data_IF_677522609102
#
_entry.id   IF_677522609102
#
_cell.length_a   1.000
_cell.length_b   1.000
_cell.length_c   1.000
_cell.angle_alpha   90.00
_cell.angle_beta   90.00
_cell.angle_gamma   90.00
#
_symmetry.space_group_name_H-M   'P 1'
#
loop_
_entity.id
_entity.type
_entity.pdbx_description
1 polymer ?
#
# COMPACT_ATOMS: atom_id res chain seq x y z
N UNK A 1 11.42 -25.88 16.82
CA UNK A 1 11.56 -25.34 16.61
C UNK A 1 11.54 -24.29 16.15
N UNK A 2 11.26 -24.22 16.36
CA UNK A 2 11.23 -23.65 16.22
C UNK A 2 11.00 -23.08 15.73
N UNK A 3 11.07 -22.66 15.75
CA UNK A 3 10.88 -22.04 14.97
C UNK A 3 10.39 -21.05 15.20
N UNK A 4 10.22 -20.77 15.14
CA UNK A 4 9.83 -20.09 15.46
C UNK A 4 9.44 -18.87 14.89
N UNK A 5 10.11 -18.69 15.42
CA UNK A 5 9.84 -17.62 15.46
C UNK A 5 9.88 -16.47 14.44
N UNK A 6 10.07 -16.72 13.71
CA UNK A 6 9.97 -15.91 12.83
C UNK A 6 9.05 -15.78 12.10
N UNK A 7 8.25 -16.10 12.98
CA UNK A 7 6.85 -15.77 12.96
C UNK A 7 6.16 -15.07 12.16
N UNK A 8 6.12 -14.10 11.53
CA UNK A 8 5.39 -13.43 10.64
C UNK A 8 6.08 -14.08 9.24
N UNK A 9 7.50 -14.13 9.10
CA UNK A 9 7.09 -14.54 7.40
C UNK A 9 6.59 -15.95 7.21
N UNK A 10 6.67 -16.70 8.58
CA UNK A 10 6.65 -18.58 8.27
C UNK A 10 5.37 -18.15 8.31
N UNK A 11 4.15 -17.02 8.30
CA UNK A 11 3.10 -17.45 7.89
C UNK A 11 2.63 -17.00 6.49
N UNK A 12 3.52 -16.57 6.03
CA UNK A 12 3.93 -16.66 4.41
C UNK A 12 3.08 -17.75 3.50
N UNK A 13 2.29 -18.12 2.65
CA UNK A 13 2.58 -19.13 1.50
C UNK A 13 2.69 -19.12 -0.03
N UNK A 14 3.73 -18.99 -0.60
CA UNK A 14 3.93 -18.61 -1.54
C UNK A 14 3.77 -19.18 -2.48
N UNK A 15 3.14 -19.11 -3.83
CA UNK A 15 2.68 -19.98 -4.75
C UNK A 15 3.63 -19.25 -6.11
N UNK A 16 4.63 -19.88 -7.12
CA UNK A 16 5.42 -19.77 -8.01
C UNK A 16 4.92 -20.80 -9.15
N UNK A 17 4.41 -19.58 -10.35
CA UNK A 17 4.03 -20.74 -11.33
C UNK A 17 5.43 -20.84 -12.44
N UNK A 18 4.69 -21.76 -13.58
CA UNK A 18 6.12 -22.13 -13.64
C UNK A 18 6.41 -20.80 -15.30
N UNK A 19 5.46 -19.76 -15.01
CA UNK A 19 6.09 -18.11 -15.61
C UNK A 19 6.91 -17.44 -14.82
N UNK A 20 7.25 -18.15 -13.70
CA UNK A 20 7.69 -17.27 -12.81
C UNK A 20 6.76 -16.23 -11.80
N UNK A 21 5.29 -15.88 -12.11
CA UNK A 21 4.82 -14.93 -11.25
C UNK A 21 4.44 -15.37 -9.90
N UNK A 22 4.38 -14.56 -8.97
CA UNK A 22 4.78 -15.29 -7.97
C UNK A 22 2.84 -14.25 -6.99
N UNK A 23 2.78 -15.53 -6.65
CA UNK A 23 1.59 -14.81 -5.60
C UNK A 23 1.33 -15.56 -3.90
N UNK A 24 1.61 -14.14 -2.76
CA UNK A 24 1.74 -14.36 -1.80
C UNK A 24 0.22 -14.24 -0.99
N UNK A 25 0.13 -15.23 0.18
CA UNK A 25 -0.79 -15.56 0.29
C UNK A 25 -0.79 -16.25 2.15
N UNK A 26 -1.96 -15.73 3.12
CA UNK A 26 -2.29 -15.44 4.39
C UNK A 26 -1.93 -16.93 5.20
N UNK A 27 -2.95 -17.60 4.23
CA UNK A 27 -3.66 -19.03 4.65
C UNK A 27 -2.97 -20.05 3.66
N UNK A 28 -2.47 -21.17 3.78
CA UNK A 28 -1.98 -22.52 3.55
C UNK A 28 -3.05 -22.86 2.44
N UNK A 29 -4.61 -22.61 1.92
CA UNK A 29 -5.23 -22.34 1.29
C UNK A 29 -5.34 -22.15 0.02
N UNK A 30 -4.20 -21.06 0.05
CA UNK A 30 -3.81 -19.84 -0.83
C UNK A 30 -5.03 -19.39 -1.23
N UNK A 31 -5.96 -18.87 -0.81
CA UNK A 31 -6.93 -18.46 -1.10
C UNK A 31 -7.19 -16.76 -0.61
N UNK A 32 -6.46 -16.23 0.02
CA UNK A 32 -6.45 -14.78 0.75
C UNK A 32 -4.95 -14.62 0.03
N UNK A 33 -5.11 -13.49 -0.56
CA UNK A 33 -3.56 -12.87 -1.10
C UNK A 33 -3.67 -12.05 -0.04
N UNK A 34 -2.24 -11.77 0.45
CA UNK A 34 -1.59 -10.79 1.93
C UNK A 34 -0.02 -10.84 1.98
N UNK A 35 0.24 -9.83 2.13
CA UNK A 35 2.08 -9.77 1.78
C UNK A 35 2.09 -8.46 2.64
N UNK A 36 2.84 -8.49 3.88
CA UNK A 36 2.90 -6.90 4.51
C UNK A 36 4.64 -6.03 3.98
N UNK A 37 5.32 -6.98 3.27
CA UNK A 37 6.46 -6.29 3.39
C UNK A 37 6.39 -5.94 1.56
N UNK A 38 5.54 -6.16 0.98
CA UNK A 38 5.81 -6.10 -0.87
C UNK A 38 4.36 -6.55 -1.33
N UNK A 39 4.34 -6.69 -2.67
CA UNK A 39 3.55 -6.90 -3.49
C UNK A 39 2.95 -8.38 -3.13
N UNK A 40 1.91 -8.44 -3.15
CA UNK A 40 1.07 -10.25 -2.72
C UNK A 40 0.77 -10.79 -4.19
N UNK A 41 1.42 -10.09 -5.28
CA UNK A 41 0.96 -10.44 -6.50
C UNK A 41 2.23 -9.65 -7.36
N UNK A 42 3.23 -10.64 -8.10
CA UNK A 42 4.46 -10.36 -8.93
C UNK A 42 4.24 -11.10 -10.37
N UNK A 43 4.50 -10.46 -11.68
CA UNK A 43 4.35 -11.32 -12.47
C UNK A 43 5.38 -10.93 -13.00
N UNK A 44 5.79 -12.22 -13.93
CA UNK A 44 7.31 -11.63 -14.62
C UNK A 44 7.58 -10.52 -15.30
N UNK A 45 6.25 -9.60 -16.34
CA UNK A 45 6.14 -8.42 -16.95
C UNK A 45 6.64 -7.51 -16.29
N UNK A 46 6.10 -7.12 -15.03
CA UNK A 46 6.38 -6.34 -14.40
C UNK A 46 4.93 -5.79 -13.61
N UNK A 47 3.79 -6.56 -13.52
CA UNK A 47 2.91 -6.10 -12.58
C UNK A 47 2.71 -6.30 -11.49
N UNK A 48 2.57 -5.42 -10.39
CA UNK A 48 2.55 -5.47 -9.53
C UNK A 48 1.49 -5.11 -8.51
N UNK A 49 0.85 -5.76 -6.98
CA UNK A 49 -0.47 -5.65 -6.77
C UNK A 49 -0.09 -5.60 -5.38
N UNK A 50 -0.32 -4.71 -4.51
CA UNK A 50 -0.55 -4.85 -3.06
C UNK A 50 -1.54 -5.24 -2.09
N UNK A 51 -1.54 -6.49 -1.65
CA UNK A 51 -3.33 -6.70 -0.67
C UNK A 51 -2.58 -7.42 0.34
N UNK A 52 -3.69 -6.81 1.61
CA UNK A 52 -3.60 -7.30 2.73
C UNK A 52 -5.26 -7.61 2.66
N UNK A 53 -5.23 -8.65 3.81
CA UNK A 53 -6.71 -9.69 3.99
C UNK A 53 -7.28 -9.19 2.94
N UNK A 54 -6.74 -9.54 1.34
CA UNK A 54 -7.53 -10.04 0.16
C UNK A 54 -7.60 -8.79 -0.58
N UNK A 55 -7.79 -7.82 0.39
CA UNK A 55 -7.77 -6.48 -0.12
C UNK A 55 -7.13 -5.51 -0.53
N UNK A 56 -6.85 -4.75 -2.21
CA UNK A 56 -5.84 -4.05 -2.47
C UNK A 56 -5.92 -2.80 -1.63
N UNK A 57 -4.40 -2.81 -0.88
CA UNK A 57 -4.35 -1.91 -0.19
C UNK A 57 -2.86 -1.52 0.48
N UNK A 58 -2.40 0.02 -0.22
CA UNK A 58 -1.12 0.30 0.08
C UNK A 58 -0.72 1.37 0.63
N UNK A 59 -0.23 1.91 1.61
CA UNK A 59 -0.13 2.91 2.42
C UNK A 59 1.19 3.82 2.06
N UNK A 60 1.97 3.33 1.69
CA UNK A 60 3.37 4.08 1.11
C UNK A 60 3.40 4.16 -0.20
N UNK A 61 2.32 3.63 -1.28
CA UNK A 61 2.80 4.22 -2.99
C UNK A 61 1.59 3.74 -3.43
N UNK A 62 1.20 3.31 -4.95
CA UNK A 62 0.43 3.13 -5.79
C UNK A 62 0.30 1.25 -5.13
N UNK A 63 -1.28 0.83 -4.90
CA UNK A 63 -1.32 -0.45 -4.79
C UNK A 63 -1.08 -1.44 -5.82
N UNK A 64 -1.17 -0.79 -7.07
CA UNK A 64 -1.02 -1.82 -8.32
C UNK A 64 -0.45 -0.94 -9.05
N UNK A 65 0.99 -1.69 -9.67
CA UNK A 65 1.66 -0.88 -10.47
C UNK A 65 1.47 -1.93 -11.68
N UNK A 66 1.50 -1.06 -12.83
CA UNK A 66 1.23 -1.89 -14.12
C UNK A 66 2.55 -2.59 -14.99
N UNK A 67 2.52 -3.48 -15.64
CA UNK A 67 3.70 -3.26 -15.90
C UNK A 67 4.61 -2.12 -17.72
N UNK A 68 3.26 -1.52 -17.76
CA UNK A 68 4.11 0.16 -18.40
C UNK A 68 3.61 1.24 -17.55
N UNK A 69 3.82 0.94 -16.61
CA UNK A 69 4.12 2.60 -15.72
C UNK A 69 2.96 2.61 -15.02
N UNK A 70 1.64 2.41 -15.31
CA UNK A 70 0.47 3.09 -14.92
C UNK A 70 0.70 2.71 -13.31
N UNK A 71 0.13 3.28 -12.87
CA UNK A 71 -0.16 3.00 -11.28
C UNK A 71 -1.76 3.20 -10.92
N UNK A 72 -2.22 2.64 -9.78
CA UNK A 72 -3.47 2.96 -9.09
C UNK A 72 -3.29 2.33 -7.59
N UNK A 73 -3.78 3.69 -6.74
CA UNK A 73 -4.53 3.64 -5.51
C UNK A 73 -5.57 3.42 -4.67
N UNK A 74 -5.40 1.97 -3.88
CA UNK A 74 -5.76 1.84 -3.35
C UNK A 74 -5.90 1.71 -1.34
N UNK A 75 -6.96 1.59 -0.91
CA UNK A 75 -6.72 1.60 0.19
C UNK A 75 -8.25 1.17 1.18
N UNK A 76 -7.97 -0.49 1.47
CA UNK A 76 -9.18 -1.20 1.41
C UNK A 76 -9.69 -1.27 0.60
N UNK A 77 -8.99 -2.01 -1.02
CA UNK A 77 -10.14 -1.87 -2.06
C UNK A 77 -10.79 -1.02 -2.69
N UNK A 78 -10.73 0.20 -1.46
CA UNK A 78 -11.32 1.68 -2.49
C UNK A 78 -10.26 1.96 -3.04
N UNK A 79 -10.69 2.89 -4.32
CA UNK A 79 -9.44 3.38 -5.20
C UNK A 79 -9.57 4.40 -4.90
N UNK A 80 -8.52 5.56 -4.89
CA UNK A 80 -8.30 6.20 -5.04
C UNK A 80 -7.38 7.35 -6.39
N UNK A 81 -7.84 8.54 -6.27
CA UNK A 81 -6.81 9.21 -7.05
C UNK A 81 -4.92 9.66 -6.74
N UNK A 82 -4.81 10.19 -7.15
CA UNK A 82 -2.96 10.14 -6.35
C UNK A 82 -3.60 11.26 -5.61
N UNK A 83 -4.20 12.28 -5.49
CA UNK A 83 -4.21 13.56 -4.97
C UNK A 83 -4.81 12.77 -3.64
N UNK A 84 -6.31 12.44 -3.72
CA UNK A 84 -6.71 11.54 -2.47
C UNK A 84 -5.84 10.76 -1.35
N UNK A 85 -5.23 9.81 -2.61
CA UNK A 85 -4.15 9.44 -1.49
C UNK A 85 -3.03 9.72 -0.82
N UNK A 86 -2.50 11.04 -1.84
CA UNK A 86 -1.03 12.00 -0.98
C UNK A 86 -2.17 12.72 0.16
N UNK A 87 -3.35 13.26 0.22
CA UNK A 87 -3.96 13.78 0.98
C UNK A 87 -4.09 13.25 2.07
N UNK A 88 -5.15 11.78 2.38
CA UNK A 88 -4.85 10.56 3.29
C UNK A 88 -3.79 10.57 3.78
N UNK A 89 -2.69 10.25 3.22
CA UNK A 89 -1.58 9.74 3.72
C UNK A 89 -0.61 10.74 4.67
N UNK A 90 -0.75 11.90 3.97
CA UNK A 90 -0.01 13.49 4.48
C UNK A 90 -0.84 14.44 5.02
N UNK A 91 -1.85 13.90 5.92
CA UNK A 91 -2.51 15.00 6.22
C UNK A 91 -2.35 16.38 7.25
N UNK A 92 -1.06 16.05 7.94
CA UNK A 92 -0.51 17.27 8.69
C UNK A 92 -0.13 18.08 7.90
N UNK A 93 0.42 17.96 6.59
CA UNK A 93 1.30 19.15 5.69
C UNK A 93 -0.20 19.24 5.04
N UNK A 94 -0.85 18.74 4.68
CA UNK A 94 -2.58 19.51 3.42
C UNK A 94 -3.00 20.31 4.81
N UNK A 95 -3.63 19.94 5.93
CA UNK A 95 -4.12 20.42 7.17
C UNK A 95 -3.46 22.14 6.92
N UNK A 96 -2.31 21.82 7.18
CA UNK A 96 -1.88 23.34 7.68
C UNK A 96 -2.00 24.38 6.04
N UNK A 97 -1.64 24.08 5.07
CA UNK A 97 -2.24 24.77 3.59
C UNK A 97 -3.88 24.75 3.78
N UNK A 98 -4.67 23.92 3.86
CA UNK A 98 -5.62 24.46 4.12
C UNK A 98 -6.64 25.21 5.03
N UNK A 99 -5.88 25.08 5.95
CA UNK A 99 -6.26 26.01 7.95
C UNK A 99 -5.86 27.47 7.20
N UNK A 100 -4.31 27.53 6.67
CA UNK A 100 -4.15 29.02 6.34
C UNK A 100 -4.79 29.78 5.29
N UNK A 101 -5.18 28.82 3.78
CA UNK A 101 -6.59 29.17 3.18
C UNK A 101 -7.77 29.79 3.64
N UNK A 102 -8.16 28.52 4.70
CA UNK A 102 -9.14 28.68 4.63
C UNK A 102 -9.75 29.68 6.18
N UNK A 103 -8.22 30.12 6.65
CA UNK A 103 -8.74 31.30 7.43
C UNK A 103 -8.27 32.79 7.24
N UNK A 104 -7.57 32.49 5.99
CA UNK A 104 -6.75 33.96 5.78
C UNK A 104 -5.90 33.82 6.38
N UNK A 105 -5.16 33.28 6.76
CA UNK A 105 -3.84 33.17 7.52
C UNK A 105 -2.52 32.47 6.87
N UNK A 106 -1.04 33.32 6.70
CA UNK A 106 0.01 32.51 6.60
C UNK A 106 -0.04 31.30 7.15
N UNK A 107 0.71 30.39 5.94
CA UNK A 107 1.37 29.23 6.77
C UNK A 107 2.78 29.36 7.76
N UNK A 108 3.11 30.54 7.40
CA UNK A 108 4.40 30.44 8.79
C UNK A 108 4.02 30.81 10.21
N UNK A 109 2.33 31.41 10.34
CA UNK A 109 2.20 31.42 11.52
C UNK A 109 1.41 30.70 12.00
N UNK A 110 1.39 29.61 11.10
CA UNK A 110 1.16 28.44 12.02
C UNK A 110 2.12 27.63 12.06
N UNK A 111 2.74 27.79 11.92
CA UNK A 111 4.40 27.23 12.14
C UNK A 111 4.91 27.93 13.16
N UNK A 112 4.50 28.45 13.84
CA UNK A 112 4.91 29.40 14.78
C UNK A 112 4.18 28.80 16.08
N UNK A 113 3.40 28.09 15.75
CA UNK A 113 2.56 27.56 17.25
C UNK A 113 3.48 26.36 17.47
N UNK A 114 4.01 25.59 16.56
CA UNK A 114 5.06 24.45 17.39
C UNK A 114 5.68 24.44 18.41
#
# INVERSE_FOLDING_TARGET
MINTPTMTKKDQFIHINKYGHKHYYSDREMEILHREDGPAVEDAAGYKAWFINGELHREDGPAVEYADGRESWYINDKRLTEKEFNTRMNPVELTLQEIAEKFGISVDKLKIKK
#
